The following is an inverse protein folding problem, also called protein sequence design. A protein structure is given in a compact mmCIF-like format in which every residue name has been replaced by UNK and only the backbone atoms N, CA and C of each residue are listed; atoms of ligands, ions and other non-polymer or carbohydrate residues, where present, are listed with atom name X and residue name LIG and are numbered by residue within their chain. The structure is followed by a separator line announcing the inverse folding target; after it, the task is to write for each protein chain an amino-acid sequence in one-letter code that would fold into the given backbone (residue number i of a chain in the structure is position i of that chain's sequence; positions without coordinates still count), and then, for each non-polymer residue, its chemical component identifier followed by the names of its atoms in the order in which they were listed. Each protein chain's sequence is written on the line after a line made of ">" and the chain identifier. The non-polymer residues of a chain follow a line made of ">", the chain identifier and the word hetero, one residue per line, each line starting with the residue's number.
data_IF_810616609918
#
_entry.id   IF_810616609918
#
_cell.length_a   1.000
_cell.length_b   1.000
_cell.length_c   1.000
_cell.angle_alpha   90.00
_cell.angle_beta   90.00
_cell.angle_gamma   90.00
#
_symmetry.space_group_name_H-M   'P 1'
#
loop_
_entity.id
_entity.type
_entity.pdbx_description
1 polymer ?
#
# COMPACT_ATOMS: atom_id res chain seq x y z
N UNK A 1 -5.47 -11.18 -7.59
CA UNK A 1 -4.59 -10.08 -7.68
C UNK A 1 -4.63 -9.48 -6.57
N UNK A 2 -5.02 -8.69 -5.85
CA UNK A 2 -5.18 -8.07 -4.53
C UNK A 2 -4.53 -9.07 -3.04
N UNK A 3 -5.01 -9.73 -2.65
CA UNK A 3 -5.11 -10.84 -2.10
C UNK A 3 -3.91 -11.29 -2.02
N UNK A 4 -3.46 -11.66 -3.03
CA UNK A 4 -2.15 -12.86 -3.85
C UNK A 4 -1.09 -11.63 -3.16
N UNK A 5 -0.88 -10.37 -3.70
CA UNK A 5 0.00 -9.37 -3.94
C UNK A 5 0.25 -8.75 -2.59
N UNK A 6 -0.72 -8.76 -1.45
CA UNK A 6 -0.80 -8.58 0.09
C UNK A 6 -0.24 -10.13 0.25
N UNK A 7 -0.40 -11.20 0.24
CA UNK A 7 0.41 -12.35 0.52
C UNK A 7 1.68 -12.43 0.52
N UNK A 8 2.12 -12.11 -0.89
CA UNK A 8 3.40 -12.35 -0.85
C UNK A 8 4.64 -11.02 -0.08
N UNK A 9 4.07 -10.03 -0.43
CA UNK A 9 4.86 -9.31 0.51
C UNK A 9 4.63 -9.37 1.73
N UNK A 10 3.57 -10.27 2.34
CA UNK A 10 3.58 -10.45 3.52
C UNK A 10 4.36 -11.85 4.16
N UNK A 11 4.37 -12.29 2.97
CA UNK A 11 5.49 -13.70 3.16
C UNK A 11 6.80 -12.98 2.92
N UNK A 12 7.16 -12.11 2.04
CA UNK A 12 8.78 -11.37 1.97
C UNK A 12 9.33 -10.61 3.40
N UNK A 13 8.12 -9.52 4.41
CA UNK A 13 8.54 -9.19 5.43
C UNK A 13 8.45 -10.57 6.51
N UNK A 14 7.93 -11.27 6.20
CA UNK A 14 7.98 -12.97 7.31
C UNK A 14 9.41 -13.20 7.25
N UNK A 15 9.88 -13.66 6.24
CA UNK A 15 11.24 -14.38 5.55
C UNK A 15 12.45 -13.43 5.72
N UNK A 16 12.05 -12.19 5.86
CA UNK A 16 13.06 -11.24 5.77
C UNK A 16 13.07 -10.54 7.73
N UNK A 17 12.25 -11.27 7.87
CA UNK A 17 12.39 -10.74 9.68
C UNK A 17 11.55 -9.42 10.37
N UNK A 18 10.58 -8.81 9.39
CA UNK A 18 10.20 -7.53 9.26
C UNK A 18 8.55 -7.76 9.72
N UNK A 19 8.60 -8.99 10.08
CA UNK A 19 6.83 -8.98 10.58
C UNK A 19 6.69 -9.49 12.33
N UNK A 20 6.69 -8.18 12.64
CA UNK A 20 6.48 -8.16 14.41
C UNK A 20 6.33 -6.12 14.73
N UNK A 21 4.64 -6.05 14.63
CA UNK A 21 4.37 -4.62 15.35
C UNK A 21 5.02 -4.25 16.90
N UNK A 22 5.41 -5.04 17.52
CA UNK A 22 5.80 -4.98 18.59
C UNK A 22 7.41 -4.83 18.87
N UNK A 23 8.10 -5.30 17.85
CA UNK A 23 9.49 -5.07 17.26
C UNK A 23 9.18 -3.73 16.03
N UNK A 24 8.89 -3.07 16.17
CA UNK A 24 8.24 -1.53 15.51
C UNK A 24 8.11 -1.69 14.10
N UNK A 25 8.47 -3.05 13.45
CA UNK A 25 7.97 -3.26 11.69
C UNK A 25 6.14 -2.90 10.99
N UNK A 26 6.59 -3.25 10.24
CA UNK A 26 5.38 -2.78 9.12
C UNK A 26 3.95 -3.57 10.06
N UNK A 27 3.18 -3.18 10.87
CA UNK A 27 1.96 -3.80 10.21
C UNK A 27 1.11 -4.50 9.46
N UNK A 28 0.01 -5.35 10.02
CA UNK A 28 -0.56 -6.21 8.70
C UNK A 28 -1.57 -4.92 8.01
N UNK A 29 -1.97 -3.96 8.65
CA UNK A 29 -2.78 -3.18 7.78
C UNK A 29 -1.98 -2.28 7.01
N UNK A 30 -1.12 -1.51 7.06
CA UNK A 30 -0.32 -0.77 6.50
C UNK A 30 0.39 -1.18 5.50
N UNK A 31 0.83 -2.59 5.56
CA UNK A 31 1.01 -3.68 4.38
C UNK A 31 -0.14 -3.73 3.32
N UNK A 32 -1.28 -4.07 3.66
CA UNK A 32 -2.59 -4.03 2.97
C UNK A 32 -2.79 -2.61 2.25
N UNK A 33 -2.52 -1.35 3.08
CA UNK A 33 -2.84 0.14 2.27
C UNK A 33 -1.84 0.12 1.45
N UNK A 34 -0.64 -0.08 1.82
CA UNK A 34 0.50 0.47 0.56
C UNK A 34 0.36 -0.90 -0.93
N UNK A 35 -0.47 -2.03 -0.71
CA UNK A 35 -1.17 -2.62 -1.48
C UNK A 35 -2.19 -2.10 -2.62
N UNK A 36 -3.05 -1.99 -1.60
CA UNK A 36 -4.36 -0.81 -2.11
C UNK A 36 -3.61 0.30 -2.91
N UNK A 37 -3.13 1.28 -2.06
CA UNK A 37 -2.71 2.34 -2.88
C UNK A 37 -2.11 2.11 -4.60
N UNK A 38 -0.95 0.89 -4.12
CA UNK A 38 -0.07 0.83 -5.63
C UNK A 38 -1.03 0.60 -6.78
N UNK A 39 -2.01 -0.31 -6.38
CA UNK A 39 -3.19 -1.14 -7.28
C UNK A 39 -4.42 -0.06 -7.72
N UNK A 40 -4.27 1.28 -6.61
CA UNK A 40 -5.41 2.38 -7.06
C UNK A 40 -4.77 3.04 -7.78
N UNK A 41 -3.21 3.37 -7.58
CA UNK A 41 -3.22 4.98 -7.75
C UNK A 41 -1.56 4.64 -8.84
N UNK A 42 -0.74 3.60 -8.94
CA UNK A 42 0.73 3.69 -9.03
C UNK A 42 0.62 2.96 -10.78
N UNK A 43 -0.33 1.85 -10.65
CA UNK A 43 -0.87 0.70 -11.66
C UNK A 43 -1.37 1.11 -12.83
N UNK A 44 -0.96 1.53 -13.95
CA UNK A 44 -1.90 1.71 -15.14
C UNK A 44 -2.32 0.42 -16.10
N UNK A 45 -3.49 0.64 -16.41
CA UNK A 45 -4.77 0.40 -15.92
C UNK A 45 -5.05 0.49 -14.33
N UNK A 46 -5.51 1.03 -13.71
CA UNK A 46 -5.80 0.50 -12.34
C UNK A 46 -6.30 -0.57 -12.13
N UNK A 47 -6.17 -1.30 -11.02
CA UNK A 47 -6.52 -2.55 -10.68
C UNK A 47 -7.88 -2.31 -9.78
N UNK A 48 -7.47 -1.54 -8.76
CA UNK A 48 -8.73 -1.48 -7.81
C UNK A 48 -9.32 0.20 -8.07
N UNK A 49 -10.69 0.29 -7.50
CA UNK A 49 -11.60 1.22 -7.53
C UNK A 49 -11.42 2.09 -6.51
N UNK A 50 -11.70 3.42 -6.39
CA UNK A 50 -11.70 4.10 -5.27
C UNK A 50 -12.94 4.16 -4.67
N UNK A 51 -13.50 3.31 -3.67
CA UNK A 51 -14.61 2.93 -3.56
C UNK A 51 -15.46 4.04 -2.39
N UNK A 52 -14.60 5.34 -1.73
CA UNK A 52 -14.74 6.44 -1.36
C UNK A 52 -15.13 7.81 -2.51
N UNK A 53 -14.26 7.71 -3.30
CA UNK A 53 -14.63 8.66 -4.62
C UNK A 53 -16.29 7.88 -5.26
N UNK A 54 -16.73 6.91 -5.52
CA UNK A 54 -17.81 6.51 -6.47
C UNK A 54 -18.50 6.12 -5.33
N UNK A 55 -18.59 5.98 -4.21
CA UNK A 55 -20.07 6.08 -3.08
C UNK A 55 -19.70 6.79 -1.60
N UNK A 56 -19.49 7.98 -1.71
CA UNK A 56 -19.15 8.55 -0.49
C UNK A 56 -20.33 8.49 0.50
N UNK A 57 -21.88 8.31 -0.13
CA UNK A 57 -22.47 7.98 0.67
C UNK A 57 -22.72 6.92 1.71
N UNK A 58 -22.17 5.71 1.38
CA UNK A 58 -21.89 4.60 1.85
C UNK A 58 -20.20 4.61 2.65
N UNK A 59 -18.91 5.00 2.03
CA UNK A 59 -17.49 4.87 2.39
C UNK A 59 -16.98 6.08 3.03
N UNK A 60 -17.41 7.33 2.96
CA UNK A 60 -16.94 8.39 3.37
C UNK A 60 -17.10 8.32 5.02
N UNK A 61 -17.68 7.60 5.94
CA UNK A 61 -17.95 7.28 7.12
C UNK A 61 -17.58 6.33 7.61
N UNK A 62 -17.01 5.33 8.92
CA UNK A 62 -17.05 4.41 8.85
C UNK A 62 -18.46 3.81 9.53
N UNK A 63 -19.03 4.79 10.46
CA UNK A 63 -20.06 4.80 10.58
C UNK A 63 -21.37 4.38 9.89
N UNK A 64 -21.40 4.85 8.71
CA UNK A 64 -22.53 4.64 7.92
C UNK A 64 -21.91 2.82 7.35
N UNK A 65 -21.18 2.26 7.18
CA UNK A 65 -20.66 1.10 7.03
C UNK A 65 -21.77 -0.31 7.57
N UNK A 66 -22.23 0.24 8.55
CA UNK A 66 -23.24 -0.78 9.80
C UNK A 66 -24.50 -1.28 9.00
N UNK A 67 -24.78 -0.99 7.73
CA UNK A 67 -25.44 -1.38 6.61
C UNK A 67 -25.30 -3.02 5.58
N UNK A 68 -26.06 -3.56 5.67
CA UNK A 68 -25.97 -5.04 5.84
C UNK A 68 -24.58 -5.47 4.47
N UNK A 69 -23.98 -6.10 5.07
CA UNK A 69 -22.54 -7.15 4.59
C UNK A 69 -22.65 -6.88 3.10
N UNK A 70 -23.77 -6.94 2.75
CA UNK A 70 -23.71 -6.86 0.88
C UNK A 70 -24.56 -5.45 0.48
N UNK A 71 -23.96 -4.89 -0.35
CA UNK A 71 -24.24 -3.80 -1.18
C UNK A 71 -23.86 -3.67 -3.00
N UNK A 72 -24.63 -4.23 -3.26
CA UNK A 72 -24.34 -4.26 -4.76
C UNK A 72 -24.02 -2.74 -5.43
N UNK A 73 -22.73 -2.53 -5.52
CA UNK A 73 -21.86 -1.37 -5.69
C UNK A 73 -21.84 -1.82 -7.29
N UNK A 74 -22.67 -0.74 -7.95
CA UNK A 74 -22.80 -0.54 -9.50
C UNK A 74 -21.11 0.34 -10.18
N UNK A 75 -20.00 -0.60 -10.39
CA UNK A 75 -18.80 0.12 -10.58
C UNK A 75 -18.82 0.50 -12.03
N UNK A 76 -17.96 1.94 -12.17
CA UNK A 76 -18.04 2.55 -13.39
C UNK A 76 -17.13 1.63 -14.33
N UNK A 77 -17.40 1.65 -15.50
CA UNK A 77 -16.87 0.50 -16.52
C UNK A 77 -15.09 0.87 -16.83
N UNK A 78 -14.69 -0.26 -16.28
CA UNK A 78 -13.32 -0.01 -16.24
C UNK A 78 -12.04 -0.89 -17.01
N UNK A 79 -11.12 -0.22 -17.67
CA UNK A 79 -10.12 -1.01 -18.23
C UNK A 79 -9.12 -1.67 -17.91
N UNK A 80 -9.48 -3.36 -17.86
CA UNK A 80 -9.35 -4.39 -17.40
C UNK A 80 -7.34 -4.57 -17.74
N UNK A 81 -7.03 -4.42 -16.33
CA UNK A 81 -5.39 -4.30 -16.46
C UNK A 81 -4.98 -5.96 -16.91
N UNK A 82 -4.04 -6.13 -17.74
CA UNK A 82 -3.71 -7.36 -17.70
C UNK A 82 -2.32 -7.92 -17.33
N UNK A 83 -1.70 -6.98 -16.37
CA UNK A 83 -0.62 -7.27 -16.13
C UNK A 83 -0.29 -8.46 -14.93
N UNK A 84 0.41 -9.53 -14.87
CA UNK A 84 0.89 -10.61 -14.18
C UNK A 84 1.04 -10.22 -13.11
N UNK A 85 0.71 -11.38 -12.22
CA UNK A 85 0.61 -11.05 -10.88
C UNK A 85 2.45 -11.41 -10.61
N UNK A 86 2.90 -11.67 -11.07
CA UNK A 86 5.07 -11.73 -10.93
C UNK A 86 5.31 -10.56 -11.30
N UNK A 87 4.97 -9.82 -12.58
CA UNK A 87 5.55 -8.14 -12.91
C UNK A 87 4.80 -7.25 -11.97
N UNK A 88 3.47 -7.46 -11.19
CA UNK A 88 3.16 -6.38 -10.01
C UNK A 88 3.60 -6.54 -9.14
N UNK A 89 4.47 -8.07 -8.90
CA UNK A 89 4.97 -7.84 -7.44
C UNK A 89 6.43 -7.12 -7.63
N UNK A 90 7.24 -7.28 -8.70
CA UNK A 90 8.35 -6.62 -9.12
C UNK A 90 8.60 -4.96 -9.11
N UNK A 91 7.16 -4.58 -9.89
CA UNK A 91 6.94 -2.78 -9.66
C UNK A 91 6.55 -2.60 -8.64
N UNK A 92 5.87 -3.34 -7.53
CA UNK A 92 5.12 -2.85 -6.35
C UNK A 92 6.83 -2.66 -5.34
N UNK A 93 7.40 -3.97 -5.66
CA UNK A 93 9.15 -3.79 -4.98
C UNK A 93 9.55 -2.62 -5.15
N UNK A 94 9.92 -2.37 -6.18
CA UNK A 94 10.58 -1.32 -6.90
C UNK A 94 10.35 0.14 -6.62
N UNK A 95 8.76 0.13 -6.77
CA UNK A 95 7.64 1.46 -6.45
C UNK A 95 8.44 1.66 -5.03
N UNK A 96 8.64 0.89 -4.05
CA UNK A 96 8.40 0.88 -2.67
C UNK A 96 9.94 1.12 -2.54
N UNK A 97 10.58 0.06 -2.61
CA UNK A 97 11.61 0.44 -2.59
C UNK A 97 12.82 1.70 -2.89
N UNK A 98 12.01 2.59 -3.97
CA UNK A 98 12.93 3.87 -4.24
C UNK A 98 11.40 5.33 -3.82
N UNK A 99 10.43 4.64 -2.82
CA UNK A 99 9.76 5.48 -2.70
C UNK A 99 10.16 6.81 -2.12
N UNK A 100 10.22 7.76 -1.98
CA UNK A 100 10.26 8.88 -1.16
C UNK A 100 8.91 9.32 -0.35
N UNK A 101 9.61 8.84 0.94
CA UNK A 101 8.71 8.64 1.90
C UNK A 101 8.81 9.94 2.99
N UNK A 102 10.45 10.68 2.63
CA UNK A 102 10.13 11.85 3.42
C UNK A 102 9.50 12.80 3.21
N UNK A 103 8.98 13.18 1.65
CA UNK A 103 8.36 14.22 1.08
C UNK A 103 6.96 14.09 0.55
N UNK A 104 6.75 12.72 0.37
CA UNK A 104 5.52 12.51 0.24
C UNK A 104 4.69 11.32 1.00
N UNK A 105 3.29 11.37 1.70
CA UNK A 105 2.50 10.62 2.36
C UNK A 105 1.73 9.63 1.13
N UNK A 106 0.96 9.17 1.36
CA UNK A 106 0.03 7.64 0.86
C UNK A 106 -1.25 8.37 1.69
N UNK A 107 -2.06 8.81 0.92
CA UNK A 107 -4.01 9.28 1.10
C UNK A 107 -4.29 7.99 0.29
N UNK A 108 -5.10 7.18 1.19
CA UNK A 108 -5.93 6.19 1.03
C UNK A 108 -7.08 6.75 0.20
N UNK A 109 -7.68 7.58 0.82
CA UNK A 109 -8.99 8.34 0.26
C UNK A 109 -9.16 8.75 -0.83
N UNK A 110 -7.99 9.69 -1.20
CA UNK A 110 -7.84 9.90 -2.33
C UNK A 110 -7.46 9.38 -3.90
N UNK A 111 -6.83 8.07 -3.32
CA UNK A 111 -5.86 7.23 -4.18
C UNK A 111 -4.83 8.30 -5.16
N UNK A 112 -3.88 8.64 -4.06
CA UNK A 112 -2.94 9.71 -4.18
C UNK A 112 -1.76 9.62 -3.41
N UNK A 113 -0.80 10.22 -3.94
CA UNK A 113 0.32 11.04 -3.16
C UNK A 113 0.13 12.51 -2.87
N UNK A 114 0.50 12.52 -1.95
CA UNK A 114 0.53 14.35 -1.51
C UNK A 114 1.89 14.35 -0.40
N UNK A 115 2.10 15.70 -0.89
CA UNK A 115 3.32 16.07 -0.03
C UNK A 115 2.85 15.77 1.58
N UNK A 116 3.80 15.47 2.33
CA UNK A 116 3.75 15.59 3.49
C UNK A 116 3.13 16.41 4.68
N UNK A 117 3.61 18.14 4.30
CA UNK A 117 2.59 19.11 4.48
C UNK A 117 1.02 19.51 4.60
N UNK A 118 0.54 18.27 3.46
CA UNK A 118 -0.85 18.27 3.67
C UNK A 118 -1.67 17.78 4.60
N UNK A 119 -0.67 16.85 5.20
CA UNK A 119 -1.34 15.89 6.23
C UNK A 119 -1.41 16.75 7.49
N UNK A 120 -2.66 16.77 8.08
CA UNK A 120 -3.04 17.36 9.22
C UNK A 120 -2.77 16.72 10.40
N UNK A 121 -2.50 15.59 10.51
CA UNK A 121 -2.00 14.51 11.48
C UNK A 121 -0.48 13.93 11.13
N UNK A 122 0.33 14.67 10.42
CA UNK A 122 1.58 14.66 10.13
C UNK A 122 2.35 15.35 11.11
N UNK A 123 2.09 14.56 12.48
CA UNK A 123 2.58 15.84 14.00
C UNK A 123 4.29 15.30 14.44
N UNK A 124 4.73 14.52 13.70
CA UNK A 124 5.58 13.67 14.04
C UNK A 124 6.47 13.21 12.41
N UNK A 125 7.87 13.01 12.97
CA UNK A 125 8.76 12.43 11.75
C UNK A 125 8.48 11.24 11.54
N UNK A 126 7.53 10.79 11.48
CA UNK A 126 7.47 9.24 10.86
C UNK A 126 8.37 8.59 9.71
N UNK A 127 9.07 7.63 9.09
CA UNK A 127 9.97 7.21 8.14
C UNK A 127 8.94 7.19 6.84
N UNK A 128 7.78 6.83 7.28
CA UNK A 128 6.23 6.38 5.95
C UNK A 128 5.63 6.98 6.84
N UNK A 129 4.39 7.85 5.73
CA UNK A 129 2.87 8.20 6.05
C UNK A 129 2.16 7.24 5.31
N UNK A 130 1.21 6.45 6.19
CA UNK A 130 0.28 6.08 4.89
C UNK A 130 -1.54 6.55 5.86
N UNK A 131 -1.72 7.51 5.40
CA UNK A 131 -3.09 8.02 5.75
C UNK A 131 -4.48 6.98 5.77
N UNK A 132 -4.86 6.39 6.33
CA UNK A 132 -6.01 5.87 6.64
C UNK A 132 -7.31 6.53 6.06
N UNK A 133 -8.26 5.85 5.53
CA UNK A 133 -9.34 6.59 4.90
C UNK A 133 -10.46 7.21 5.45
N UNK A 134 -10.96 6.51 6.85
CA UNK A 134 -11.77 7.44 8.25
C UNK A 134 -10.88 8.18 8.78
N UNK A 135 -10.41 7.79 9.92
CA UNK A 135 -9.63 8.50 10.63
C UNK A 135 -8.39 9.77 10.41
N UNK A 136 -8.22 9.40 9.14
CA UNK A 136 -6.65 9.97 8.99
C UNK A 136 -5.47 10.05 9.52
N UNK A 137 -5.31 9.02 10.16
CA UNK A 137 -4.43 8.19 11.63
C UNK A 137 -3.53 7.52 9.98
N UNK A 138 -1.70 8.13 11.05
CA UNK A 138 -0.78 7.47 10.16
C UNK A 138 -0.85 5.77 10.84
N UNK A 139 -1.13 4.92 9.93
CA UNK A 139 -1.42 2.98 10.10
C UNK A 139 0.06 2.81 10.40
N UNK A 140 1.11 3.54 9.59
CA UNK A 140 2.34 3.24 9.88
C UNK A 140 3.20 3.90 11.35
N UNK A 141 2.82 4.20 12.00
CA UNK A 141 3.44 5.08 13.46
C UNK A 141 4.53 4.17 14.45
N UNK A 142 4.28 2.63 13.87
CA UNK A 142 5.08 2.14 14.92
C UNK A 142 6.67 2.15 14.39
N UNK A 143 6.75 2.50 12.69
CA UNK A 143 7.69 2.56 12.01
C UNK A 143 8.36 3.32 12.21
N UNK A 144 10.35 2.25 12.62
CA UNK A 144 11.23 3.53 12.73
C UNK A 144 12.04 3.59 11.27
N UNK A 145 13.26 4.67 11.31
CA UNK A 145 13.88 5.21 10.24
C UNK A 145 14.96 4.11 9.74
N UNK A 146 15.41 3.55 10.36
CA UNK A 146 16.31 2.79 10.55
C UNK A 146 15.78 1.32 9.96
N UNK A 147 14.57 0.92 10.02
CA UNK A 147 14.05 0.10 9.70
C UNK A 147 13.60 0.63 8.61
N UNK A 148 12.95 1.42 8.37
CA UNK A 148 11.88 1.57 6.82
C UNK A 148 13.36 1.65 5.99
N UNK A 149 14.41 2.37 6.09
CA UNK A 149 15.62 2.45 4.98
C UNK A 149 16.34 1.04 4.43
N UNK A 150 16.01 -0.02 5.95
CA UNK A 150 16.31 -1.81 5.58
C UNK A 150 15.51 -2.35 4.92
N UNK A 151 14.23 -2.30 5.12
CA UNK A 151 13.27 -2.64 4.20
C UNK A 151 13.39 -1.71 2.88
N UNK A 152 13.30 -0.44 2.42
CA UNK A 152 13.75 -0.25 1.13
C UNK A 152 15.04 -1.05 0.76
N UNK A 153 16.01 -0.99 1.02
CA UNK A 153 16.97 -1.61 0.32
C UNK A 153 16.70 -3.28 -0.07
N UNK A 154 16.04 -3.84 0.80
CA UNK A 154 16.03 -5.12 0.59
C UNK A 154 15.00 -5.69 -0.50
N UNK A 155 13.77 -4.60 -0.66
CA UNK A 155 12.79 -4.56 -1.43
C UNK A 155 13.51 -4.51 -2.73
N UNK A 156 14.68 -3.93 -3.17
CA UNK A 156 15.62 -3.59 -4.31
C UNK A 156 16.21 -4.88 -4.23
N UNK A 157 17.25 -4.92 -3.53
CA UNK A 157 17.61 -6.55 -3.54
C UNK A 157 16.95 -7.59 -3.93
N UNK A 158 15.88 -7.51 -3.00
CA UNK A 158 14.71 -8.99 -3.72
C UNK A 158 14.28 -9.14 -5.41
N UNK A 159 14.34 -7.68 -5.61
CA UNK A 159 13.94 -7.19 -7.11
C UNK A 159 15.24 -8.19 -7.81
N UNK A 160 16.47 -7.92 -7.16
CA UNK A 160 17.47 -7.81 -8.15
C UNK A 160 17.71 -9.45 -8.44
N UNK A 161 17.52 -10.00 -7.29
CA UNK A 161 17.46 -11.62 -6.82
C UNK A 161 16.38 -12.19 -7.83
N UNK A 162 15.23 -11.69 -7.83
CA UNK A 162 14.12 -12.24 -8.78
C UNK A 162 14.90 -12.51 -10.22
N UNK A 163 14.81 -11.14 -10.71
CA UNK A 163 15.75 -10.96 -11.91
C UNK A 163 16.92 -11.54 -13.16
N UNK A 164 18.23 -12.05 -11.55
CA UNK A 164 19.12 -12.77 -12.00
C UNK A 164 18.36 -14.24 -11.89
N UNK A 165 17.89 -14.91 -10.97
CA UNK A 165 17.37 -16.10 -11.29
C UNK A 165 16.56 -16.71 -12.30
N UNK A 166 15.52 -15.23 -13.21
CA UNK A 166 14.42 -15.34 -14.39
C UNK A 166 15.50 -15.94 -15.57
N UNK A 167 16.66 -15.37 -15.32
CA UNK A 167 17.64 -15.45 -16.78
C UNK A 167 18.32 -16.48 -16.59
N UNK A 168 18.28 -17.51 -15.69
CA UNK A 168 19.25 -18.71 -15.66
C UNK A 168 18.40 -19.82 -16.08
N UNK A 169 17.17 -19.29 -16.45
CA UNK A 169 15.99 -20.60 -17.32
C UNK A 169 15.68 -19.72 -18.27
#
# INVERSE_FOLDING_TARGET
>A
RYSQLVLYFKNFCKESGYKDAQNYYLNSYSISLMVLHFLQAVVDPPILPNLQQIRPDIFSDYKLLWFPFYQDICLPPKTVNKMPISELYIKFLKYFGRFDSLHCGISIAKSSLLPRELFAKNNKNYPLFIEEPFEKENTARSLKTDQWNDIKRNMIHEVSVIIKESKTF
#
